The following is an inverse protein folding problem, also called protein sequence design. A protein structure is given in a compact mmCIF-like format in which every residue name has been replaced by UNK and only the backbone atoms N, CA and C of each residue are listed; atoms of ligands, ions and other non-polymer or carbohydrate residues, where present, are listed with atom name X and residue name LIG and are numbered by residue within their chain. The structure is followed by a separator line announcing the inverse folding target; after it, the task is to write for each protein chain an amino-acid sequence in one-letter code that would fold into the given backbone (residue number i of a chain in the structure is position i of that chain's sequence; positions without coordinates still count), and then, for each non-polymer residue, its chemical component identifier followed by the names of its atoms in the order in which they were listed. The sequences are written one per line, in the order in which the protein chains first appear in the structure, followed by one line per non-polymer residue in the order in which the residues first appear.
data_IF_332963770850
#
_entry.id   IF_332963770850
#
_cell.length_a   1.000
_cell.length_b   1.000
_cell.length_c   1.000
_cell.angle_alpha   90.00
_cell.angle_beta   90.00
_cell.angle_gamma   90.00
#
_symmetry.space_group_name_H-M   'P 1'
#
loop_
_entity.id
_entity.type
_entity.pdbx_description
1 polymer ?
#
# COMPACT_ATOMS: atom_id res chain seq x y z
N UNK A 1 2.83 -3.65 -13.79
CA UNK A 1 4.33 -2.89 -14.61
C UNK A 1 5.16 -4.17 -15.03
N UNK A 2 5.38 -5.38 -14.17
CA UNK A 2 5.89 -6.32 -14.79
C UNK A 2 5.52 -6.90 -16.02
N UNK A 3 4.39 -7.36 -16.06
CA UNK A 3 3.59 -7.71 -17.24
C UNK A 3 3.93 -6.47 -18.34
N UNK A 4 4.01 -5.56 -18.27
CA UNK A 4 4.25 -4.52 -19.17
C UNK A 4 5.40 -4.69 -19.53
N UNK A 5 7.09 -4.62 -18.42
CA UNK A 5 8.49 -4.56 -19.20
C UNK A 5 8.13 -5.69 -19.77
N UNK A 6 8.05 -6.73 -19.50
CA UNK A 6 7.91 -8.36 -20.68
C UNK A 6 7.55 -7.87 -22.13
N UNK A 7 6.34 -7.13 -21.91
CA UNK A 7 5.48 -6.76 -23.37
C UNK A 7 6.32 -5.83 -24.11
N UNK A 8 7.07 -5.00 -23.45
CA UNK A 8 7.34 -4.15 -24.17
C UNK A 8 8.78 -4.49 -24.46
N UNK A 9 9.65 -5.61 -23.56
CA UNK A 9 10.79 -6.11 -24.04
C UNK A 9 10.53 -7.06 -25.61
N UNK A 10 9.40 -7.89 -25.00
CA UNK A 10 9.10 -9.25 -27.02
C UNK A 10 8.52 -7.34 -27.73
N UNK A 11 7.87 -6.37 -27.46
CA UNK A 11 7.85 -5.40 -28.85
C UNK A 11 8.72 -4.89 -29.18
N UNK A 12 10.23 -4.52 -28.34
CA UNK A 12 11.28 -4.28 -29.28
C UNK A 12 12.14 -5.13 -29.47
N UNK A 13 11.89 -6.45 -29.51
CA UNK A 13 12.58 -8.08 -30.05
C UNK A 13 11.71 -7.97 -31.70
N UNK A 14 10.75 -7.94 -31.41
CA UNK A 14 9.61 -7.74 -32.44
C UNK A 14 9.53 -7.22 -33.67
N UNK A 15 10.55 -5.64 -33.35
CA UNK A 15 10.59 -4.44 -34.30
C UNK A 15 9.46 -3.57 -33.97
N UNK A 16 8.27 -3.84 -33.32
CA UNK A 16 7.11 -3.43 -32.60
C UNK A 16 6.94 -2.06 -32.19
N UNK A 17 6.13 -1.02 -32.21
CA UNK A 17 6.18 0.58 -31.84
C UNK A 17 6.58 -0.45 -29.74
N UNK A 18 7.27 0.31 -29.34
CA UNK A 18 7.52 0.51 -27.80
C UNK A 18 6.05 0.95 -26.86
N UNK A 19 5.60 0.54 -25.70
CA UNK A 19 4.67 1.10 -25.14
C UNK A 19 5.05 2.37 -24.31
N UNK A 20 4.20 3.36 -24.50
CA UNK A 20 4.07 4.82 -23.74
C UNK A 20 4.58 4.45 -22.93
N UNK A 21 5.92 5.63 -22.52
CA UNK A 21 7.06 5.19 -21.28
C UNK A 21 5.89 6.08 -19.84
N UNK A 22 5.00 6.76 -20.41
CA UNK A 22 4.28 6.91 -19.25
C UNK A 22 3.80 5.41 -18.14
N UNK A 23 3.90 4.42 -18.67
CA UNK A 23 3.30 2.95 -18.16
C UNK A 23 4.87 2.74 -16.97
N UNK A 24 5.93 3.24 -17.87
CA UNK A 24 7.10 3.16 -16.66
C UNK A 24 7.51 3.89 -15.78
N UNK A 25 6.59 5.49 -15.68
CA UNK A 25 7.04 6.33 -14.49
C UNK A 25 6.58 5.64 -13.13
N UNK A 26 7.47 5.93 -12.55
CA UNK A 26 7.17 5.60 -11.30
C UNK A 26 6.17 6.54 -10.37
N UNK A 27 5.68 6.80 -9.50
CA UNK A 27 4.22 6.79 -9.25
C UNK A 27 4.15 6.94 -8.28
N UNK A 28 3.86 8.21 -7.13
CA UNK A 28 3.84 8.78 -5.58
C UNK A 28 2.06 8.83 -5.01
N UNK A 29 1.78 8.23 -4.00
CA UNK A 29 0.23 8.70 -3.89
C UNK A 29 0.42 8.85 -1.95
N UNK A 30 -0.42 9.72 -1.31
CA UNK A 30 -0.54 9.72 -0.46
C UNK A 30 -2.51 9.83 0.35
N UNK A 31 -2.59 8.98 1.48
CA UNK A 31 -4.27 8.63 1.31
C UNK A 31 -4.88 9.67 2.37
N UNK A 32 -5.97 10.19 2.50
CA UNK A 32 -6.76 10.90 3.63
C UNK A 32 -8.32 10.14 3.04
N UNK A 33 -8.06 9.47 4.55
CA UNK A 33 -10.03 8.75 4.98
C UNK A 33 -10.64 9.95 5.77
N UNK A 34 -11.77 10.58 5.43
CA UNK A 34 -12.12 11.02 6.04
C UNK A 34 -13.60 10.53 6.55
N UNK A 35 -14.14 10.45 8.08
CA UNK A 35 -15.31 9.89 8.21
C UNK A 35 -15.82 10.71 9.65
N UNK A 36 -17.25 10.70 9.57
CA UNK A 36 -18.13 11.31 10.13
C UNK A 36 -18.31 10.88 12.13
N UNK A 37 -17.89 9.50 11.92
CA UNK A 37 -18.15 8.68 13.12
C UNK A 37 -16.97 9.12 14.24
N UNK A 38 -17.58 9.14 15.61
CA UNK A 38 -16.61 9.32 16.48
C UNK A 38 -15.93 8.63 16.61
N UNK A 39 -16.10 7.12 16.45
CA UNK A 39 -15.45 5.88 16.84
C UNK A 39 -14.65 5.46 15.41
N UNK A 40 -13.54 4.90 15.44
CA UNK A 40 -12.43 4.53 13.92
C UNK A 40 -12.72 3.64 13.71
N UNK A 41 -13.75 2.37 14.31
CA UNK A 41 -14.21 1.01 14.04
C UNK A 41 -15.23 1.16 12.38
N UNK A 42 -15.85 2.44 12.31
CA UNK A 42 -17.05 2.78 10.97
C UNK A 42 -16.24 3.46 10.34
N UNK A 43 -14.89 3.87 10.36
CA UNK A 43 -13.92 4.62 9.08
C UNK A 43 -12.96 3.64 9.19
N UNK A 44 -12.43 2.46 9.37
CA UNK A 44 -11.58 1.62 9.87
C UNK A 44 -10.86 1.10 8.26
N UNK A 45 -11.86 0.76 7.54
CA UNK A 45 -11.55 0.17 6.30
C UNK A 45 -11.17 1.34 5.13
N UNK A 46 -11.63 2.74 5.47
CA UNK A 46 -11.37 3.68 4.39
C UNK A 46 -10.19 3.47 3.74
N UNK A 47 -8.99 3.15 4.83
CA UNK A 47 -7.40 3.61 3.91
C UNK A 47 -6.84 2.80 3.47
N UNK A 48 -7.62 1.27 4.25
CA UNK A 48 -7.49 -0.14 3.30
C UNK A 48 -7.97 -0.48 2.12
N UNK A 49 -9.27 -0.05 1.94
CA UNK A 49 -9.19 0.65 0.49
C UNK A 49 -8.69 0.95 -0.59
N UNK A 50 -8.23 2.48 -0.07
CA UNK A 50 -7.64 2.70 -0.77
C UNK A 50 -6.17 2.41 -0.98
N UNK A 51 -5.06 1.72 0.00
CA UNK A 51 -4.36 1.24 -0.74
C UNK A 51 -4.52 -0.15 -1.72
N UNK A 52 -5.36 -0.58 -1.68
CA UNK A 52 -5.71 -1.87 -2.91
C UNK A 52 -5.94 -0.93 -4.29
N UNK A 53 -6.06 0.14 -4.04
CA UNK A 53 -6.42 1.07 -5.11
C UNK A 53 -4.52 1.12 -5.42
N UNK A 54 -4.06 1.60 -5.00
CA UNK A 54 -2.62 2.25 -5.14
C UNK A 54 -1.93 1.14 -5.73
N UNK A 55 -2.23 -0.54 -5.69
CA UNK A 55 -1.66 -1.39 -6.06
C UNK A 55 -1.97 -1.74 -7.48
N UNK A 56 -2.77 -1.43 -7.70
CA UNK A 56 -3.66 -1.64 -9.13
C UNK A 56 -2.02 -1.04 -10.01
N UNK A 57 -2.23 0.70 -9.70
CA UNK A 57 -1.60 1.91 -10.03
C UNK A 57 -0.20 1.53 -9.89
N UNK A 58 0.20 0.43 -9.25
CA UNK A 58 1.72 0.83 -8.95
C UNK A 58 2.44 1.76 -8.53
N UNK A 59 1.57 2.42 -7.70
CA UNK A 59 1.81 3.98 -6.85
C UNK A 59 2.12 3.25 -5.35
N UNK A 60 3.33 4.18 -5.35
CA UNK A 60 4.47 4.44 -3.59
C UNK A 60 3.13 4.99 -2.97
N UNK A 61 2.43 4.31 -2.34
CA UNK A 61 1.67 5.22 -0.63
C UNK A 61 3.06 5.69 0.19
N UNK A 62 3.23 6.84 0.73
CA UNK A 62 4.21 7.64 1.22
C UNK A 62 3.53 8.09 2.77
N UNK A 63 2.38 7.72 2.75
CA UNK A 63 1.50 8.18 4.22
C UNK A 63 -0.10 8.15 3.92
N UNK A 64 -0.52 8.59 4.96
CA UNK A 64 -1.92 7.77 5.18
C UNK A 64 -2.67 9.03 6.54
N UNK A 65 -3.40 9.36 6.10
CA UNK A 65 -4.07 10.38 7.66
C UNK A 65 -5.70 9.88 7.76
N UNK A 66 -5.67 9.37 8.94
CA UNK A 66 -7.26 9.12 8.89
C UNK A 66 -8.12 10.03 9.72
N UNK A 67 -8.59 10.52 9.46
CA UNK A 67 -9.88 12.05 10.04
C UNK A 67 -11.05 11.54 10.47
N UNK A 68 -11.50 10.64 11.22
CA UNK A 68 -12.46 10.38 12.08
C UNK A 68 -13.24 11.79 12.66
N UNK A 69 -14.22 10.94 13.32
CA UNK A 69 -14.82 12.44 14.14
C UNK A 69 -15.07 13.67 13.48
N UNK A 70 -14.56 13.89 12.06
CA UNK A 70 -15.27 14.61 10.85
C UNK A 70 -16.58 15.04 10.53
N UNK A 71 -17.25 14.85 11.52
CA UNK A 71 -19.17 14.77 10.98
C UNK A 71 -19.77 15.97 10.14
N UNK A 72 -19.22 16.88 10.56
CA UNK A 72 -19.78 18.39 10.31
C UNK A 72 -19.45 18.83 9.15
N UNK A 73 -20.02 20.13 8.50
CA UNK A 73 -19.55 20.95 7.32
C UNK A 73 -18.32 21.63 7.23
N UNK A 74 -17.32 21.61 7.03
CA UNK A 74 -16.02 21.98 7.35
C UNK A 74 -15.05 21.95 8.57
N UNK A 75 -15.57 20.71 8.99
CA UNK A 75 -14.96 20.46 10.45
C UNK A 75 -13.72 20.12 10.79
N UNK A 76 -13.08 19.75 9.29
CA UNK A 76 -11.48 19.58 9.34
C UNK A 76 -10.93 20.83 9.38
N UNK A 77 -11.62 21.83 8.84
CA UNK A 77 -10.82 22.92 8.96
C UNK A 77 -10.46 24.30 10.04
N UNK A 78 -11.46 23.05 11.25
CA UNK A 78 -11.40 23.68 12.62
C UNK A 78 -10.62 22.67 13.41
N UNK A 79 -9.60 21.71 12.97
CA UNK A 79 -8.48 20.79 13.90
C UNK A 79 -7.29 21.49 13.37
N UNK A 80 -6.57 22.16 13.43
CA UNK A 80 -5.46 22.58 13.03
C UNK A 80 -4.16 21.24 13.50
N UNK A 81 -4.50 20.25 13.90
CA UNK A 81 -3.41 19.19 14.18
C UNK A 81 -3.63 18.37 12.64
N UNK A 82 -5.51 18.23 12.25
CA UNK A 82 -5.53 17.26 11.09
C UNK A 82 -4.98 18.13 10.06
N UNK A 83 -5.45 19.29 9.76
CA UNK A 83 -4.89 20.17 8.77
C UNK A 83 -3.31 20.13 8.51
N UNK A 84 -2.26 20.14 9.91
CA UNK A 84 -0.81 20.22 9.98
C UNK A 84 -0.63 18.69 8.78
N UNK A 85 -1.15 17.49 9.85
CA UNK A 85 -0.72 16.22 9.03
C UNK A 85 -0.74 16.66 7.11
N UNK A 86 -2.27 16.73 6.87
CA UNK A 86 -2.46 17.01 5.55
C UNK A 86 -1.44 17.30 4.57
N UNK A 87 -1.09 18.22 5.44
CA UNK A 87 0.21 19.64 4.57
C UNK A 87 1.38 18.62 4.45
N UNK A 88 1.59 18.24 5.42
CA UNK A 88 3.15 17.32 5.66
C UNK A 88 2.89 16.17 4.70
N UNK A 89 2.02 15.40 4.80
CA UNK A 89 1.97 14.30 3.59
C UNK A 89 1.69 14.92 2.15
N UNK A 90 0.87 16.12 2.03
CA UNK A 90 1.20 16.47 0.89
C UNK A 90 2.66 17.24 0.16
N UNK A 91 3.40 17.39 1.71
CA UNK A 91 4.85 17.62 0.98
C UNK A 91 5.55 16.33 1.03
N UNK A 92 5.50 15.15 1.64
CA UNK A 92 6.49 13.74 1.65
C UNK A 92 5.62 13.47 0.05
N UNK A 93 4.60 13.49 -0.55
CA UNK A 93 4.32 13.00 -1.78
C UNK A 93 5.39 14.27 -2.63
N UNK A 94 5.17 15.54 -2.92
CA UNK A 94 6.03 16.57 -3.39
C UNK A 94 7.08 16.14 -3.89
N UNK A 95 8.15 16.19 -2.15
CA UNK A 95 9.38 15.55 -2.07
C UNK A 95 9.80 14.20 -2.92
N UNK A 96 9.01 13.12 -3.33
CA UNK A 96 8.54 11.58 -3.76
C UNK A 96 9.20 11.88 -5.11
N UNK A 97 8.58 13.00 -5.67
CA UNK A 97 8.11 13.21 -7.28
C UNK A 97 9.55 13.31 -7.88
N UNK A 98 9.32 12.66 -8.96
CA UNK A 98 11.15 12.26 -9.86
C UNK A 98 12.34 11.67 -9.49
N UNK A 99 11.96 10.95 -7.84
CA UNK A 99 12.72 9.86 -7.54
C UNK A 99 12.74 8.79 -7.62
N UNK A 100 13.18 8.01 -8.13
CA UNK A 100 13.42 6.16 -7.75
C UNK A 100 12.17 5.47 -6.58
N UNK A 101 11.32 4.79 -7.24
CA UNK A 101 10.90 3.97 -6.52
C UNK A 101 11.23 3.40 -4.88
N UNK A 102 12.46 2.76 -5.16
CA UNK A 102 13.26 1.80 -4.31
C UNK A 102 13.73 2.82 -3.36
N UNK A 103 13.84 4.07 -3.83
CA UNK A 103 15.07 5.54 -3.50
C UNK A 103 14.14 6.05 -2.01
N UNK A 104 12.28 6.27 -2.39
CA UNK A 104 11.56 6.36 -1.11
C UNK A 104 11.20 5.91 -0.02
N UNK A 105 11.53 5.91 1.29
CA UNK A 105 11.47 5.56 2.50
C UNK A 105 10.73 6.58 3.45
N UNK A 106 10.47 7.66 2.99
CA UNK A 106 9.34 8.33 3.59
C UNK A 106 8.06 7.50 4.07
N UNK A 107 7.37 7.82 5.34
CA UNK A 107 6.39 7.26 5.47
C UNK A 107 5.77 8.57 6.58
N UNK A 108 4.50 9.00 6.41
CA UNK A 108 3.49 9.72 6.44
C UNK A 108 2.26 9.13 7.58
N UNK A 109 2.05 9.31 9.09
CA UNK A 109 1.11 8.62 9.65
C UNK A 109 1.62 7.64 10.60
N UNK A 110 0.31 6.85 11.21
CA UNK A 110 0.67 5.97 11.69
C UNK A 110 1.29 5.00 11.38
N UNK A 111 2.61 4.25 11.90
CA UNK A 111 3.32 2.75 12.00
C UNK A 111 2.15 1.65 11.62
N UNK A 112 1.18 1.87 12.05
CA UNK A 112 0.43 -0.16 12.17
C UNK A 112 0.68 -0.72 12.43
N UNK A 113 0.21 -2.37 11.67
CA UNK A 113 0.44 -3.27 11.95
C UNK A 113 1.29 -3.40 11.03
N UNK A 114 1.04 -3.50 9.92
CA UNK A 114 2.11 -4.39 8.34
C UNK A 114 3.29 -3.29 8.61
N UNK A 115 4.47 -3.42 8.39
CA UNK A 115 6.04 -2.86 8.43
C UNK A 115 6.16 -2.51 6.95
N UNK A 116 5.48 -3.10 5.91
CA UNK A 116 5.46 -2.93 4.44
C UNK A 116 4.29 -1.61 3.95
N UNK A 117 3.51 -1.55 4.54
CA UNK A 117 2.16 -0.98 3.44
C UNK A 117 0.75 -0.03 4.95
N UNK A 118 1.89 -0.03 5.97
CA UNK A 118 1.42 0.59 7.68
C UNK A 118 -0.36 0.34 7.73
N UNK A 119 -0.75 -0.96 7.13
CA UNK A 119 -1.73 -1.31 7.35
C UNK A 119 -2.53 -1.87 8.97
N UNK A 120 -3.57 -1.44 9.82
CA UNK A 120 -3.55 -1.09 10.98
C UNK A 120 -4.48 -2.78 11.11
N UNK A 121 -4.94 -3.32 10.26
CA UNK A 121 -5.88 -4.56 10.15
C UNK A 121 -4.91 -5.91 9.83
N UNK A 122 -5.94 -6.70 10.51
CA UNK A 122 -5.01 -8.24 10.34
C UNK A 122 -6.09 -9.38 10.04
N UNK A 123 -5.88 -10.38 9.06
CA UNK A 123 -6.49 -11.39 8.74
C UNK A 123 -6.41 -12.45 9.99
N UNK A 124 -7.70 -12.87 10.35
CA UNK A 124 -7.24 -14.08 11.11
C UNK A 124 -8.24 -15.41 11.08
N UNK A 125 -7.66 -16.84 11.08
CA UNK A 125 -8.10 -17.71 10.64
C UNK A 125 -8.29 -18.72 11.94
N UNK A 126 -8.41 -17.89 13.55
CA UNK A 126 -8.24 -18.74 14.85
C UNK A 126 -7.13 -19.19 14.98
N UNK A 127 -5.65 -19.25 14.75
CA UNK A 127 -4.69 -19.32 14.74
C UNK A 127 -3.69 -17.98 15.23
N UNK A 128 -2.44 -18.44 15.75
CA UNK A 128 -1.55 -17.22 15.95
C UNK A 128 -1.44 -17.10 14.54
N UNK A 129 -1.30 -17.46 13.46
CA UNK A 129 -0.84 -17.29 12.10
C UNK A 129 -1.79 -16.16 11.58
N UNK A 130 -1.19 -14.93 11.37
CA UNK A 130 -1.61 -13.75 10.46
C UNK A 130 -1.44 -13.30 9.41
N UNK A 131 -2.38 -13.05 8.27
CA UNK A 131 -2.19 -11.78 7.54
C UNK A 131 -2.40 -10.68 7.29
N UNK A 132 -1.29 -9.57 6.74
CA UNK A 132 -1.79 -8.73 6.28
C UNK A 132 -3.01 -8.32 4.80
N UNK A 133 -4.41 -8.22 5.21
CA UNK A 133 -5.11 -8.46 4.09
C UNK A 133 -4.54 -7.17 2.79
N UNK A 134 -3.67 -6.57 3.06
CA UNK A 134 -3.53 -5.83 1.80
C UNK A 134 -2.32 -6.33 1.06
N UNK A 135 -0.93 -6.28 1.69
CA UNK A 135 0.13 -6.68 0.62
C UNK A 135 0.09 -7.56 0.80
N UNK A 136 -0.38 -8.89 1.66
CA UNK A 136 -0.74 -10.36 1.83
C UNK A 136 1.03 -11.26 1.93
N UNK A 137 1.55 -10.36 2.75
CA UNK A 137 2.81 -10.41 3.64
C UNK A 137 2.12 -11.68 5.35
N UNK A 138 2.55 -12.59 5.99
CA UNK A 138 1.75 -12.91 7.12
C UNK A 138 3.28 -13.39 7.84
N UNK A 139 2.05 -12.91 8.74
CA UNK A 139 3.30 -13.60 10.30
C UNK A 139 2.89 -13.98 11.44
N UNK A 140 4.06 -14.11 12.75
CA UNK A 140 3.09 -14.67 13.71
C UNK A 140 2.76 -13.84 14.93
N UNK A 141 1.31 -14.20 15.50
CA UNK A 141 0.96 -13.08 16.60
C UNK A 141 1.64 -13.79 18.09
N UNK A 142 2.28 -12.61 18.66
CA UNK A 142 3.07 -12.98 20.29
C UNK A 142 2.05 -11.95 20.91
N UNK A 143 1.30 -12.84 22.40
CA UNK A 143 1.22 -11.88 23.16
C UNK A 143 2.02 -11.74 24.09
N UNK A 144 2.31 -10.85 24.78
CA UNK A 144 3.03 -10.55 26.44
C UNK A 144 2.56 -9.30 26.94
N UNK A 145 1.82 -10.22 28.11
CA UNK A 145 1.01 -9.60 28.90
C UNK A 145 -0.26 -9.13 28.07
N UNK A 146 -0.87 -7.82 28.06
CA UNK A 146 -1.34 -6.70 27.25
C UNK A 146 -1.41 -6.70 26.15
N UNK A 147 0.12 -6.72 25.43
CA UNK A 147 0.53 -5.91 24.33
C UNK A 147 0.94 -7.21 23.14
N UNK A 148 0.15 -6.72 22.00
CA UNK A 148 0.37 -7.98 20.91
C UNK A 148 1.33 -7.25 19.99
N UNK A 149 2.01 -8.17 19.22
CA UNK A 149 3.09 -7.63 18.72
C UNK A 149 2.63 -8.89 17.21
N UNK A 150 3.34 -8.98 16.27
CA UNK A 150 3.34 -9.88 15.04
C UNK A 150 4.92 -9.78 14.64
N UNK A 151 5.77 -10.98 14.71
CA UNK A 151 6.75 -11.13 14.18
C UNK A 151 6.47 -11.01 12.67
N UNK A 152 7.26 -10.36 11.73
CA UNK A 152 7.43 -10.68 10.28
C UNK A 152 8.07 -11.19 9.98
N UNK A 153 8.95 -12.04 9.41
CA UNK A 153 10.18 -12.67 8.45
C UNK A 153 10.83 -11.67 7.23
N UNK A 154 11.75 -11.45 7.19
CA UNK A 154 12.85 -10.43 6.35
C UNK A 154 12.34 -11.06 4.87
N UNK A 155 12.01 -12.38 4.99
CA UNK A 155 11.29 -13.29 3.66
C UNK A 155 9.82 -12.48 3.18
N UNK A 156 9.17 -12.38 4.26
CA UNK A 156 7.92 -12.53 3.78
C UNK A 156 7.43 -10.79 3.77
N UNK A 157 8.34 -9.81 4.43
CA UNK A 157 8.38 -8.95 4.27
C UNK A 157 8.81 -7.84 2.22
N UNK A 158 9.83 -8.75 2.26
CA UNK A 158 10.32 -8.59 0.59
C UNK A 158 9.40 -8.94 -0.31
N UNK A 159 8.45 -10.17 0.08
CA UNK A 159 7.47 -10.45 -1.48
C UNK A 159 6.12 -9.59 -1.08
N UNK A 160 5.78 -8.60 -0.18
CA UNK A 160 4.79 -7.67 -0.03
C UNK A 160 4.37 -7.45 -1.32
N UNK A 161 2.81 -7.45 -1.72
CA UNK A 161 2.28 -6.89 -3.11
C UNK A 161 2.69 -5.71 -3.67
N UNK A 162 3.62 -5.26 -2.65
CA UNK A 162 3.42 -3.80 -3.57
C UNK A 162 5.34 -3.65 -3.45
N UNK A 163 5.90 -4.36 -3.50
CA UNK A 163 7.53 -4.84 -3.61
C UNK A 163 7.32 -5.38 -5.20
N UNK A 164 8.97 -4.82 -5.96
CA UNK A 164 9.01 -5.44 -7.11
C UNK A 164 9.40 -7.02 -6.75
N UNK A 165 9.92 -8.02 -5.75
CA UNK A 165 9.52 -9.39 -5.72
C UNK A 165 8.03 -9.45 -5.62
N UNK A 166 7.56 -9.07 -4.70
CA UNK A 166 6.08 -9.56 -4.69
C UNK A 166 5.02 -8.82 -6.46
N UNK A 167 5.30 -7.96 -6.56
CA UNK A 167 4.69 -8.00 -7.88
C UNK A 167 5.11 -9.22 -8.93
N UNK A 168 6.35 -9.87 -9.50
CA UNK A 168 6.52 -10.39 -10.31
C UNK A 168 5.90 -11.98 -9.52
N UNK A 169 6.05 -11.98 -8.59
CA UNK A 169 5.60 -13.14 -8.21
C UNK A 169 4.35 -13.03 -8.71
N UNK A 170 3.46 -12.59 -8.21
CA UNK A 170 2.11 -12.54 -8.62
C UNK A 170 1.91 -12.43 -10.50
N UNK A 171 2.73 -12.10 -11.16
CA UNK A 171 3.03 -12.29 -12.52
C UNK A 171 2.81 -13.45 -13.22
N UNK A 172 4.03 -14.37 -12.14
CA UNK A 172 4.50 -15.26 -12.49
C UNK A 172 3.22 -16.06 -12.01
N UNK A 173 2.42 -16.46 -10.95
CA UNK A 173 1.29 -16.86 -10.42
C UNK A 173 -0.43 -16.91 -11.61
N UNK A 174 -0.27 -15.16 -12.29
CA UNK A 174 -1.09 -15.55 -13.34
C UNK A 174 -0.53 -16.09 -14.52
N UNK A 175 0.42 -16.10 -14.54
CA UNK A 175 0.99 -16.51 -16.10
C UNK A 175 1.02 -17.98 -16.14
N UNK A 176 0.96 -18.41 -14.41
CA UNK A 176 0.80 -20.14 -14.73
C UNK A 176 -0.39 -20.82 -14.70
N UNK A 177 -1.25 -19.98 -14.15
CA UNK A 177 -3.43 -19.89 -13.93
C UNK A 177 -3.69 -19.99 -15.46
N UNK A 178 -3.02 -19.33 -16.06
CA UNK A 178 -3.38 -18.91 -17.71
C UNK A 178 -3.04 -20.55 -18.41
N UNK A 179 -1.98 -21.26 -18.02
CA UNK A 179 -1.32 -22.52 -18.94
C UNK A 179 -2.33 -23.34 -18.13
N UNK A 180 -3.03 -23.26 -17.23
CA UNK A 180 -3.61 -24.61 -16.62
C UNK A 180 -5.27 -24.14 -17.34
N UNK A 181 -5.78 -23.40 -17.47
CA UNK A 181 -6.82 -22.74 -18.12
C UNK A 181 -6.78 -22.91 -19.55
N UNK A 182 -5.85 -23.48 -20.57
CA UNK A 182 -5.53 -23.97 -22.01
C UNK A 182 -5.50 -25.55 -21.90
#
# INVERSE_FOLDING_TARGET
RAALIEENKKRKTEGKPELDPRYFKDRYTGFISVGGAETHNWVSLGLPMLDLFSFSFCMKCVGHVDAYDQGRTGHPLFDPALMSKCAELGTAVAESLGKPYDEVDTWVGEEGVCPVCHNPLLSMNGTTHVECPICGIWGDLKVDGEKVKVEWSEKEIARARNTNIGIYEHYNEIQNMIKVCV
#
